data_IF_964924118139
#
_entry.id   IF_964924118139
#
_cell.length_a   1.000
_cell.length_b   1.000
_cell.length_c   1.000
_cell.angle_alpha   90.00
_cell.angle_beta   90.00
_cell.angle_gamma   90.00
#
_symmetry.space_group_name_H-M   'P 1'
#
loop_
_entity.id
_entity.type
_entity.pdbx_description
1 polymer ?
#
# COMPACT_ATOMS: atom_id res chain seq x y z
N UNK A 1 5.96 -49.89 28.88
CA UNK A 1 4.66 -50.21 29.67
C UNK A 1 4.13 -48.81 30.29
N UNK A 2 2.83 -48.43 30.24
CA UNK A 2 1.96 -48.45 31.47
C UNK A 2 2.48 -46.76 32.61
N UNK A 3 2.10 -46.11 32.54
CA UNK A 3 0.87 -46.21 32.62
C UNK A 3 -0.19 -44.78 31.86
N UNK A 4 -1.25 -44.76 31.89
CA UNK A 4 -2.23 -43.21 31.68
C UNK A 4 -2.68 -43.11 30.73
N UNK A 5 -2.73 -43.61 29.10
CA UNK A 5 -3.69 -43.43 28.87
C UNK A 5 -4.71 -43.86 29.60
N UNK A 6 -6.10 -43.07 29.35
CA UNK A 6 -7.60 -43.27 30.07
C UNK A 6 -7.30 -41.08 30.59
N UNK A 7 -6.99 -40.43 30.21
CA UNK A 7 -8.55 -39.34 29.63
C UNK A 7 -8.55 -38.96 28.35
N UNK A 8 -9.20 -39.94 27.17
CA UNK A 8 -10.60 -39.75 27.19
C UNK A 8 -11.38 -38.92 26.51
N UNK A 9 -11.24 -38.32 25.37
CA UNK A 9 -12.33 -38.41 24.28
C UNK A 9 -13.84 -37.58 24.63
N UNK A 10 -13.48 -36.52 24.44
CA UNK A 10 -14.59 -35.47 24.26
C UNK A 10 -14.70 -34.54 23.30
N UNK A 11 -15.17 -35.20 21.86
CA UNK A 11 -15.83 -34.59 20.73
C UNK A 11 -15.28 -33.16 20.46
N UNK A 12 -14.69 -33.48 18.97
CA UNK A 12 -15.10 -33.29 18.05
C UNK A 12 -16.47 -33.10 17.94
N UNK A 13 -16.52 -31.70 17.20
CA UNK A 13 -18.16 -31.35 16.46
C UNK A 13 -18.87 -30.35 17.54
N UNK A 14 -18.44 -29.39 17.42
CA UNK A 14 -19.77 -28.00 17.40
C UNK A 14 -19.50 -27.04 17.02
N UNK A 15 -19.67 -26.96 15.26
CA UNK A 15 -20.02 -25.38 15.23
C UNK A 15 -19.27 -24.58 14.75
N UNK A 16 -18.58 -24.56 13.48
CA UNK A 16 -19.68 -23.89 12.25
C UNK A 16 -20.85 -23.19 12.28
N UNK A 17 -20.49 -21.85 12.96
CA UNK A 17 -21.55 -20.88 12.89
C UNK A 17 -20.82 -19.22 13.80
N UNK A 18 -19.92 -18.51 13.46
CA UNK A 18 -19.57 -16.96 13.06
C UNK A 18 -18.29 -16.80 12.29
N UNK A 19 -17.93 -17.56 11.02
CA UNK A 19 -17.90 -17.14 9.92
C UNK A 19 -19.20 -16.47 8.95
N UNK A 20 -18.66 -15.31 8.34
CA UNK A 20 -19.66 -14.50 7.38
C UNK A 20 -20.86 -13.72 7.94
N UNK A 21 -20.16 -12.53 8.61
CA UNK A 21 -20.85 -10.97 8.69
C UNK A 21 -20.32 -9.78 8.97
N UNK A 22 -19.30 -9.39 8.44
CA UNK A 22 -18.39 -8.34 8.49
C UNK A 22 -18.41 -7.51 7.16
N UNK A 23 -18.20 -8.44 6.12
CA UNK A 23 -18.58 -7.72 4.84
C UNK A 23 -20.45 -6.87 4.92
N UNK A 24 -20.26 -5.25 5.05
CA UNK A 24 -21.56 -4.48 4.55
C UNK A 24 -22.58 -5.02 6.03
N UNK A 25 -22.65 -3.58 6.63
CA UNK A 25 -23.89 -3.05 6.44
C UNK A 25 -23.85 -2.22 8.00
N UNK A 26 -23.98 -0.71 7.78
CA UNK A 26 -24.84 0.24 8.46
C UNK A 26 -23.89 1.53 8.29
N UNK A 27 -24.27 2.62 7.75
CA UNK A 27 -25.40 3.37 6.62
C UNK A 27 -25.67 4.45 8.14
N UNK A 28 -25.73 5.36 7.78
CA UNK A 28 -26.24 7.06 8.22
C UNK A 28 -27.22 6.62 9.43
N UNK A 29 -27.29 7.81 10.53
CA UNK A 29 -28.25 8.74 10.41
C UNK A 29 -28.31 9.70 11.96
N UNK A 30 -28.09 10.82 11.49
CA UNK A 30 -28.09 11.95 12.81
C UNK A 30 -27.12 12.86 12.55
N UNK A 31 -27.25 14.17 12.20
CA UNK A 31 -28.50 15.29 12.08
C UNK A 31 -28.77 15.27 13.35
N UNK A 32 -27.79 16.55 14.18
CA UNK A 32 -29.08 17.93 15.05
C UNK A 32 -27.85 18.93 14.50
N UNK A 33 -28.58 20.10 13.88
CA UNK A 33 -28.14 21.19 13.81
C UNK A 33 -28.78 22.27 14.31
N UNK A 34 -28.10 23.41 14.75
CA UNK A 34 -28.82 24.74 15.88
C UNK A 34 -27.46 25.55 16.03
N UNK A 35 -27.21 26.61 15.42
CA UNK A 35 -27.89 27.95 15.48
C UNK A 35 -26.84 29.14 14.62
N UNK A 36 -28.25 30.29 14.54
CA UNK A 36 -28.05 31.25 13.15
C UNK A 36 -26.71 32.73 12.96
N UNK A 37 -26.70 32.49 11.91
CA UNK A 37 -26.12 33.84 11.77
C UNK A 37 -27.29 34.93 11.13
N UNK A 38 -27.11 36.09 11.15
CA UNK A 38 -28.15 37.13 10.82
C UNK A 38 -27.15 38.36 10.07
N UNK A 39 -27.28 39.09 8.46
CA UNK A 39 -28.26 39.22 7.48
C UNK A 39 -27.69 39.85 6.74
N UNK A 40 -28.32 40.60 5.53
CA UNK A 40 -28.31 40.38 4.29
C UNK A 40 -27.78 41.78 3.32
N UNK A 41 -27.32 41.30 2.26
CA UNK A 41 -28.54 41.95 1.45
C UNK A 41 -27.67 41.72 -0.49
N UNK A 42 -28.54 41.38 -1.58
CA UNK A 42 -28.03 41.11 -2.73
C UNK A 42 -27.90 41.68 -3.94
N UNK A 43 -27.38 40.91 -4.56
CA UNK A 43 -27.74 41.34 -6.42
C UNK A 43 -27.58 39.83 -7.06
N UNK A 44 -28.41 39.78 -7.95
CA UNK A 44 -28.85 38.55 -8.90
C UNK A 44 -27.51 38.74 -10.07
N UNK A 45 -27.45 37.58 -11.14
CA UNK A 45 -27.51 37.37 -12.15
C UNK A 45 -27.23 36.04 -12.94
N UNK A 46 -27.90 35.74 -13.30
CA UNK A 46 -27.61 34.14 -14.23
C UNK A 46 -27.61 34.51 -15.96
N UNK A 47 -26.61 33.98 -16.67
CA UNK A 47 -27.03 32.43 -17.59
C UNK A 47 -25.92 31.72 -17.28
N UNK A 48 -26.42 30.23 -17.35
CA UNK A 48 -25.86 29.29 -18.06
C UNK A 48 -25.83 29.10 -19.67
N UNK A 49 -24.94 28.09 -20.14
CA UNK A 49 -25.26 27.42 -21.37
C UNK A 49 -24.76 25.96 -21.47
N UNK A 50 -25.73 25.26 -21.41
CA UNK A 50 -25.34 24.25 -22.02
C UNK A 50 -24.28 24.13 -23.19
N UNK A 51 -23.24 23.25 -23.47
CA UNK A 51 -22.43 22.75 -24.41
C UNK A 51 -22.45 21.85 -24.57
N UNK A 52 -23.61 21.18 -25.70
CA UNK A 52 -22.76 19.29 -26.22
C UNK A 52 -21.67 19.17 -26.89
N UNK A 53 -21.22 17.63 -26.47
CA UNK A 53 -20.47 16.93 -27.27
C UNK A 53 -19.37 17.23 -28.40
N UNK A 54 -18.21 16.32 -28.15
CA UNK A 54 -17.64 15.59 -29.15
C UNK A 54 -16.21 14.86 -28.58
N UNK A 55 -16.18 13.43 -28.46
CA UNK A 55 -15.44 12.62 -28.63
C UNK A 55 -13.89 13.28 -28.91
N UNK A 56 -13.07 12.57 -27.90
CA UNK A 56 -11.67 12.29 -28.42
C UNK A 56 -11.37 10.68 -27.84
N UNK A 57 -11.09 10.20 -28.76
CA UNK A 57 -10.89 8.31 -29.16
C UNK A 57 -10.15 7.67 -27.95
N UNK A 58 -10.50 6.47 -28.19
CA UNK A 58 -10.06 5.48 -27.28
C UNK A 58 -8.46 5.62 -27.29
N UNK A 59 -7.91 6.04 -26.19
CA UNK A 59 -6.14 6.10 -25.93
C UNK A 59 -5.70 4.78 -25.59
N UNK A 60 -5.20 4.09 -26.57
CA UNK A 60 -4.94 2.74 -26.49
C UNK A 60 -4.40 2.28 -24.98
N UNK A 61 -5.20 1.81 -24.53
CA UNK A 61 -4.37 1.01 -22.95
C UNK A 61 -3.07 0.82 -23.63
N UNK A 62 -1.97 0.80 -22.79
CA UNK A 62 -0.49 0.10 -23.08
C UNK A 62 -1.04 -1.46 -22.65
N UNK A 63 -0.36 -1.92 -23.81
CA UNK A 63 -0.35 -3.56 -23.45
C UNK A 63 0.42 -3.56 -22.09
N UNK A 64 0.13 -4.46 -21.37
CA UNK A 64 0.99 -4.55 -19.74
C UNK A 64 2.27 -5.17 -20.38
N UNK A 65 3.25 -4.16 -20.98
CA UNK A 65 4.61 -3.99 -20.64
C UNK A 65 4.70 -4.32 -19.12
N UNK A 66 5.26 -4.90 -18.54
CA UNK A 66 5.98 -5.59 -17.07
C UNK A 66 6.39 -3.73 -16.76
N UNK A 67 5.41 -2.74 -15.82
CA UNK A 67 5.63 -1.70 -15.46
C UNK A 67 7.00 -1.48 -14.63
N UNK A 68 7.97 -0.25 -15.47
CA UNK A 68 9.62 -0.22 -14.44
C UNK A 68 9.23 -0.30 -13.39
N UNK A 69 10.32 -0.67 -12.81
CA UNK A 69 9.72 -0.39 -10.85
C UNK A 69 10.50 0.43 -10.69
N UNK A 70 9.89 1.42 -10.26
CA UNK A 70 10.72 3.04 -10.28
C UNK A 70 11.43 3.13 -8.68
N UNK A 71 12.86 3.61 -8.21
CA UNK A 71 13.10 3.32 -6.96
C UNK A 71 12.25 3.86 -6.21
N UNK A 72 12.04 5.63 -6.51
CA UNK A 72 11.62 6.36 -5.35
C UNK A 72 10.07 5.72 -4.83
N UNK A 73 9.21 4.97 -5.47
CA UNK A 73 7.98 4.83 -5.34
C UNK A 73 7.72 3.12 -5.15
N UNK A 74 8.24 2.46 -5.64
CA UNK A 74 7.75 1.00 -5.15
C UNK A 74 9.14 1.32 -3.84
N UNK A 75 10.89 1.16 -4.05
CA UNK A 75 11.64 0.20 -3.29
C UNK A 75 11.81 1.28 -2.07
N UNK A 76 12.11 2.70 -2.59
CA UNK A 76 12.34 3.33 -1.15
C UNK A 76 11.46 3.48 -0.08
N UNK A 77 9.92 3.41 0.06
CA UNK A 77 8.94 3.43 0.52
C UNK A 77 8.62 1.95 1.63
N UNK A 78 8.97 0.79 0.05
CA UNK A 78 9.50 -0.49 1.55
C UNK A 78 10.61 -0.22 2.16
N UNK A 79 12.11 -0.29 2.09
CA UNK A 79 13.33 -0.19 2.88
C UNK A 79 13.17 0.91 3.69
N UNK A 80 12.36 2.09 3.58
CA UNK A 80 11.98 3.19 4.36
C UNK A 80 11.25 1.95 6.02
N UNK A 81 10.58 1.39 5.34
CA UNK A 81 9.10 0.63 6.64
C UNK A 81 10.56 -0.60 7.45
N UNK A 82 11.05 -1.19 6.52
CA UNK A 82 11.65 -2.41 6.77
C UNK A 82 12.56 -2.21 7.66
N UNK A 83 13.75 -0.91 6.84
CA UNK A 83 15.03 -1.04 7.73
C UNK A 83 15.50 0.58 8.64
N UNK A 84 14.37 1.26 8.79
CA UNK A 84 14.38 2.39 9.38
C UNK A 84 14.25 1.50 11.39
N UNK A 85 15.10 2.33 11.68
CA UNK A 85 15.52 3.89 11.59
C UNK A 85 17.10 3.92 11.31
N UNK A 86 17.75 2.33 11.15
CA UNK A 86 19.10 2.67 11.26
C UNK A 86 19.60 3.12 10.14
N UNK A 87 19.18 2.71 8.52
CA UNK A 87 20.00 2.96 7.34
C UNK A 87 19.38 4.17 6.51
N UNK A 88 18.52 4.92 7.62
CA UNK A 88 18.22 6.16 6.77
C UNK A 88 18.85 7.10 7.58
N UNK A 89 18.20 8.27 7.06
CA UNK A 89 18.88 9.91 7.34
C UNK A 89 19.30 10.02 9.17
N UNK A 90 20.11 10.10 10.02
CA UNK A 90 20.19 9.89 11.46
C UNK A 90 19.94 8.62 12.00
N UNK A 91 20.35 7.86 11.06
CA UNK A 91 20.73 6.35 11.85
C UNK A 91 22.04 5.70 11.97
N UNK A 92 22.23 5.12 12.91
CA UNK A 92 23.35 4.26 13.06
C UNK A 92 24.23 4.00 12.34
N UNK A 93 23.56 3.57 11.16
CA UNK A 93 24.21 2.65 10.05
C UNK A 93 24.26 3.41 8.55
N UNK A 94 23.67 4.66 9.20
CA UNK A 94 23.36 5.22 7.24
C UNK A 94 24.94 5.72 7.21
N UNK A 95 25.92 6.59 7.46
CA UNK A 95 26.92 6.70 7.26
C UNK A 95 27.68 5.19 6.21
N UNK A 96 27.58 4.00 6.69
CA UNK A 96 28.15 2.75 5.94
C UNK A 96 27.39 2.26 4.75
N UNK A 97 25.65 2.16 5.21
CA UNK A 97 25.05 1.41 4.09
C UNK A 97 23.45 2.31 4.38
N UNK A 98 23.49 3.59 3.44
CA UNK A 98 22.38 4.18 3.04
C UNK A 98 21.72 4.01 2.07
N UNK A 99 19.99 3.18 2.95
CA UNK A 99 19.43 2.58 1.99
C UNK A 99 18.16 3.73 0.93
N UNK A 100 18.28 4.36 1.45
CA UNK A 100 17.79 5.98 0.51
C UNK A 100 18.61 6.00 -0.74
N UNK A 101 19.80 5.32 -1.07
CA UNK A 101 20.51 5.70 -2.07
C UNK A 101 20.35 4.25 -3.11
N UNK A 102 19.49 4.32 -4.07
CA UNK A 102 19.45 3.28 -5.39
C UNK A 102 21.09 2.75 -5.60
N UNK A 103 21.89 3.44 -5.92
CA UNK A 103 23.27 2.66 -5.91
C UNK A 103 23.81 1.77 -5.14
N UNK A 104 23.33 1.69 -3.49
CA UNK A 104 23.71 1.03 -2.38
C UNK A 104 22.93 -0.02 -2.69
N UNK A 105 21.44 0.09 -2.71
CA UNK A 105 20.92 -0.99 -2.79
C UNK A 105 20.76 -2.09 -3.86
N UNK A 106 21.53 -1.53 -5.35
CA UNK A 106 21.71 -2.16 -6.56
C UNK A 106 23.30 -2.51 -6.28
N UNK A 107 24.44 -2.10 -5.44
CA UNK A 107 25.67 -2.64 -5.15
C UNK A 107 25.26 -3.87 -4.31
N UNK A 108 24.50 -3.90 -3.33
CA UNK A 108 24.12 -5.00 -2.27
C UNK A 108 23.40 -6.16 -3.09
N UNK A 109 22.37 -6.08 -3.92
CA UNK A 109 21.76 -6.62 -5.19
C UNK A 109 21.12 -8.08 -3.88
N UNK A 110 21.24 -9.19 -4.03
CA UNK A 110 20.39 -10.11 -2.89
C UNK A 110 20.47 -10.04 -1.89
N UNK A 111 22.19 -9.80 -1.14
CA UNK A 111 22.22 -9.90 0.17
C UNK A 111 21.49 -9.26 1.18
N UNK A 112 20.21 -8.40 0.60
CA UNK A 112 19.38 -7.52 1.18
C UNK A 112 18.44 -8.54 1.92
N UNK A 113 18.23 -9.73 0.92
CA UNK A 113 17.11 -10.86 1.49
C UNK A 113 18.13 -11.48 2.83
N UNK A 114 18.97 -11.38 3.13
CA UNK A 114 19.32 -12.01 4.46
C UNK A 114 18.65 -10.92 5.46
N UNK A 115 18.13 -10.33 5.37
CA UNK A 115 17.23 -9.23 6.15
C UNK A 115 16.11 -9.08 6.06
N UNK A 116 15.83 -8.71 4.61
CA UNK A 116 14.69 -8.70 3.84
C UNK A 116 13.86 -10.09 3.56
N UNK A 117 13.15 -10.60 4.94
CA UNK A 117 12.61 -12.06 4.84
C UNK A 117 11.17 -12.35 3.94
N UNK A 118 10.01 -10.96 4.02
CA UNK A 118 9.64 -11.36 3.11
C UNK A 118 9.20 -11.49 1.73
N UNK A 119 8.48 -12.70 1.42
CA UNK A 119 8.86 -13.14 -0.08
C UNK A 119 7.78 -11.98 -0.84
N UNK A 120 6.91 -11.50 -0.54
CA UNK A 120 6.52 -10.37 -1.84
C UNK A 120 7.13 -8.96 -2.12
N UNK A 121 8.28 -8.74 -0.42
CA UNK A 121 9.13 -8.02 -0.86
C UNK A 121 10.37 -8.05 -1.35
N UNK A 122 10.68 -9.57 -1.20
CA UNK A 122 11.70 -10.04 -1.97
C UNK A 122 11.68 -9.86 -3.61
N UNK A 123 10.46 -10.52 -4.15
CA UNK A 123 9.70 -10.19 -5.36
C UNK A 123 9.96 -9.17 -5.88
N UNK A 124 9.58 -8.13 -4.96
CA UNK A 124 9.49 -6.61 -6.05
C UNK A 124 11.10 -5.89 -5.51
N UNK A 125 11.77 -6.25 -4.93
CA UNK A 125 13.15 -5.96 -4.64
C UNK A 125 13.90 -6.52 -6.15
N UNK A 126 13.69 -7.98 -5.91
CA UNK A 126 13.93 -9.21 -7.22
C UNK A 126 13.88 -7.87 -8.71
N UNK A 127 13.01 -7.73 -8.43
CA UNK A 127 12.54 -7.91 -9.81
C UNK A 127 13.10 -6.09 -10.10
N UNK A 128 13.27 -5.79 -9.32
CA UNK A 128 13.81 -4.40 -9.77
C UNK A 128 15.44 -4.11 -9.82
N UNK A 129 15.83 -5.02 -9.27
CA UNK A 129 17.59 -5.42 -9.48
C UNK A 129 18.24 -6.18 -10.59
N UNK A 130 17.11 -6.84 -11.23
CA UNK A 130 16.47 -7.37 -12.76
C UNK A 130 17.43 -6.06 -13.49
N UNK A 131 16.73 -5.10 -13.52
CA UNK A 131 16.16 -4.46 -14.61
C UNK A 131 17.70 -3.16 -14.63
N UNK A 132 17.73 -3.05 -15.64
CA UNK A 132 19.37 -2.50 -15.92
C UNK A 132 18.96 -1.18 -15.19
N UNK A 133 20.10 -0.51 -14.84
CA UNK A 133 20.44 1.16 -13.88
C UNK A 133 19.97 1.72 -14.75
N UNK A 134 18.68 2.58 -14.51
CA UNK A 134 18.30 3.36 -15.19
C UNK A 134 18.98 4.79 -15.02
N UNK A 135 19.06 5.13 -16.79
CA UNK A 135 20.16 6.26 -17.02
C UNK A 135 19.68 8.00 -15.87
N UNK A 136 20.31 8.30 -15.18
CA UNK A 136 19.56 9.22 -14.71
C UNK A 136 19.18 10.03 -15.51
N UNK A 137 17.68 10.85 -15.62
CA UNK A 137 16.83 11.42 -16.97
C UNK A 137 17.17 12.97 -16.16
#
# INVERSE_FOLDING_TARGET
>A
MRRLAVVLVMAAAFSSLVIQLQCASRRIAGVTAGTPAPSPTPVATRPSPAGSQASTSPAASPSPSEATIDFATRILPLLQERCSPCHFPGGRMYDRLPFDKEMTIRLLGTRLFTRLRDPEDQEIVGAFLEQSPQPAR
#
